data_IF_215463329034
#
_entry.id   IF_215463329034
#
_cell.length_a   1.000
_cell.length_b   1.000
_cell.length_c   1.000
_cell.angle_alpha   90.00
_cell.angle_beta   90.00
_cell.angle_gamma   90.00
#
_symmetry.space_group_name_H-M   'P 1'
#
loop_
_entity.id
_entity.type
_entity.pdbx_description
1 polymer ?
#
# COMPACT_ATOMS: atom_id res chain seq x y z
N UNK A 1 -2.30 -15.22 -22.82
CA UNK A 1 -1.91 -16.65 -21.23
C UNK A 1 -1.21 -15.71 -20.06
N UNK A 2 0.51 -15.40 -20.64
CA UNK A 2 1.61 -15.18 -19.47
C UNK A 2 0.97 -13.64 -18.84
N UNK A 3 0.94 -12.79 -19.58
CA UNK A 3 0.67 -11.47 -19.35
C UNK A 3 -0.61 -11.28 -18.27
N UNK A 4 -1.76 -11.73 -18.74
CA UNK A 4 -3.09 -12.22 -17.72
C UNK A 4 -2.12 -12.83 -15.58
N UNK A 5 -1.58 -14.17 -16.21
CA UNK A 5 -0.74 -14.09 -15.20
C UNK A 5 0.13 -13.43 -14.52
N UNK A 6 0.81 -12.51 -14.75
CA UNK A 6 1.84 -11.34 -14.37
C UNK A 6 0.53 -10.78 -14.08
N UNK A 7 0.13 -10.02 -14.24
CA UNK A 7 -1.09 -9.02 -13.98
C UNK A 7 -1.78 -9.55 -12.96
N UNK A 8 -2.36 -11.07 -12.97
CA UNK A 8 -3.38 -11.23 -11.61
C UNK A 8 -1.90 -11.52 -10.32
N UNK A 9 -1.06 -11.73 -10.33
CA UNK A 9 -0.08 -11.43 -9.71
C UNK A 9 0.36 -10.25 -8.78
N UNK A 10 0.28 -9.65 -10.14
CA UNK A 10 0.68 -7.79 -9.98
C UNK A 10 -0.47 -7.10 -8.96
N UNK A 11 -1.49 -7.58 -9.12
CA UNK A 11 -2.74 -7.46 -8.31
C UNK A 11 -3.06 -7.83 -6.87
N UNK A 12 -2.52 -9.18 -7.33
CA UNK A 12 -2.73 -10.24 -5.74
C UNK A 12 -1.64 -9.80 -5.01
N UNK A 13 -0.64 -9.31 -5.05
CA UNK A 13 0.70 -8.72 -4.41
C UNK A 13 0.69 -7.20 -3.79
N UNK A 14 -0.57 -6.21 -4.97
CA UNK A 14 -0.76 -5.51 -4.14
C UNK A 14 -1.79 -5.36 -3.85
N UNK A 15 -2.63 -6.13 -3.61
CA UNK A 15 -3.94 -6.48 -2.61
C UNK A 15 -3.39 -6.67 -1.37
N UNK A 16 -2.78 -7.47 -1.29
CA UNK A 16 -1.71 -7.90 0.24
C UNK A 16 -0.76 -6.92 1.02
N UNK A 17 0.07 -6.07 0.29
CA UNK A 17 0.16 -5.24 0.05
C UNK A 17 -0.30 -3.50 0.75
N UNK A 18 -1.80 -3.18 0.31
CA UNK A 18 -2.94 -2.46 0.55
C UNK A 18 -2.81 -2.76 2.03
N UNK A 19 -3.52 -3.76 1.90
CA UNK A 19 -3.90 -4.23 3.69
C UNK A 19 -2.55 -4.19 4.93
N UNK A 20 -1.68 -4.96 4.21
CA UNK A 20 -0.86 -4.84 5.14
C UNK A 20 -0.41 -3.14 5.27
N UNK A 21 -0.46 -2.38 4.78
CA UNK A 21 0.25 -1.16 4.45
C UNK A 21 -0.92 0.22 5.06
N UNK A 22 -2.81 -0.35 4.79
CA UNK A 22 -3.56 -0.18 5.44
C UNK A 22 -3.53 -0.03 7.13
N UNK A 23 -2.83 -1.03 7.94
CA UNK A 23 -2.69 -1.68 9.33
C UNK A 23 -1.64 -0.43 10.15
N UNK A 24 -0.43 -0.45 8.97
CA UNK A 24 1.13 -0.19 9.75
C UNK A 24 1.69 1.03 8.92
N UNK A 25 1.18 0.87 7.45
CA UNK A 25 2.27 1.33 6.79
C UNK A 25 2.16 2.80 6.66
N UNK A 26 0.48 3.47 6.64
CA UNK A 26 0.35 5.25 6.74
C UNK A 26 0.67 5.97 7.90
N UNK A 27 1.23 5.25 8.86
CA UNK A 27 0.91 5.55 10.36
C UNK A 27 2.80 5.86 10.17
N UNK A 28 3.40 5.71 9.56
CA UNK A 28 5.26 5.48 9.35
C UNK A 28 5.64 6.37 7.69
N UNK A 29 5.13 6.21 6.65
CA UNK A 29 5.47 7.34 5.79
C UNK A 29 4.70 8.68 6.13
N UNK A 30 3.61 8.88 6.75
CA UNK A 30 2.60 10.03 7.27
C UNK A 30 2.99 10.10 8.50
N UNK A 31 3.58 11.02 9.33
CA UNK A 31 2.86 11.32 10.85
C UNK A 31 1.70 11.83 10.96
N UNK A 32 1.21 12.55 9.86
CA UNK A 32 -0.07 13.68 10.03
C UNK A 32 -0.98 11.95 9.67
N UNK A 33 -0.31 10.88 8.99
CA UNK A 33 -1.66 10.07 8.42
C UNK A 33 -1.76 9.42 10.18
N UNK A 34 -1.17 9.39 11.50
CA UNK A 34 -1.87 8.78 12.35
C UNK A 34 -2.99 9.29 12.92
N UNK A 35 -3.37 10.53 12.57
CA UNK A 35 -4.36 11.27 12.95
C UNK A 35 -5.62 10.71 12.06
N UNK A 36 -5.21 10.92 10.81
CA UNK A 36 -6.37 10.26 9.85
C UNK A 36 -7.69 9.60 10.15
N UNK A 37 -8.56 9.19 9.88
CA UNK A 37 -9.57 8.97 10.01
C UNK A 37 -9.82 7.38 9.29
N UNK A 38 -10.33 6.40 9.28
CA UNK A 38 -10.45 4.80 8.81
C UNK A 38 -10.90 5.39 7.29
N UNK A 39 -11.86 6.12 7.33
CA UNK A 39 -12.45 6.45 6.43
C UNK A 39 -11.48 7.31 5.23
N UNK A 40 -10.50 8.21 5.55
CA UNK A 40 -9.63 8.68 4.95
C UNK A 40 -8.48 7.91 4.31
N UNK A 41 -8.24 6.80 5.13
CA UNK A 41 -7.11 5.99 5.15
C UNK A 41 -7.30 4.06 4.06
N UNK A 42 -9.44 4.94 3.89
CA UNK A 42 -9.92 4.02 3.18
C UNK A 42 -9.73 4.04 1.69
N UNK A 43 -10.33 5.34 1.58
CA UNK A 43 -9.68 6.36 0.26
C UNK A 43 -8.78 6.50 -0.05
N UNK A 44 -7.28 6.40 0.19
CA UNK A 44 -5.87 5.88 0.06
C UNK A 44 -5.36 4.55 -0.38
N UNK A 45 -6.68 3.51 0.52
CA UNK A 45 -5.91 2.45 -0.01
C UNK A 45 -5.93 1.98 -1.44
N UNK A 46 -6.81 2.17 -2.13
CA UNK A 46 -6.85 1.76 -3.39
C UNK A 46 -5.55 2.21 -4.09
N UNK A 47 -5.10 3.91 -4.02
CA UNK A 47 -3.74 4.29 -4.34
C UNK A 47 -2.89 3.37 -4.36
N UNK A 48 -2.62 2.89 -2.90
CA UNK A 48 -1.68 2.13 -2.21
C UNK A 48 -1.43 0.82 -3.11
N UNK A 49 -2.73 0.06 -3.03
CA UNK A 49 -2.61 -0.97 -3.53
C UNK A 49 -1.97 -0.99 -5.05
N UNK A 50 -2.26 0.06 -5.43
CA UNK A 50 -1.79 0.87 -7.48
C UNK A 50 -0.47 1.00 -7.45
N UNK A 51 -0.26 1.93 -6.50
CA UNK A 51 1.34 2.16 -6.17
C UNK A 51 1.80 1.62 -4.94
N UNK A 52 1.62 0.00 -5.10
CA UNK A 52 2.38 -0.70 -3.87
C UNK A 52 3.69 -1.09 -4.36
N UNK A 53 4.59 -1.15 -5.39
CA UNK A 53 6.12 -0.96 -5.43
C UNK A 53 6.94 0.01 -4.86
N UNK A 54 6.41 0.68 -5.52
CA UNK A 54 6.92 2.16 -5.04
C UNK A 54 6.73 2.81 -3.43
N UNK A 55 5.53 2.37 -2.88
CA UNK A 55 5.14 2.59 -1.57
C UNK A 55 6.06 1.54 -0.71
N UNK A 56 6.11 0.17 -1.42
CA UNK A 56 7.35 -0.53 -0.55
C UNK A 56 8.12 -0.18 -0.61
N UNK A 57 9.42 0.35 -1.70
CA UNK A 57 10.49 1.05 -1.82
C UNK A 57 10.52 2.04 -0.97
N UNK A 58 9.35 2.97 -0.58
CA UNK A 58 9.73 3.63 0.64
C UNK A 58 9.47 3.33 1.68
N UNK A 59 8.65 2.33 2.19
CA UNK A 59 8.50 2.14 3.78
C UNK A 59 9.55 0.76 3.91
N UNK A 60 10.27 0.33 3.17
CA UNK A 60 11.38 -0.56 3.38
C UNK A 60 12.52 0.70 4.18
N UNK A 61 12.95 2.09 3.10
CA UNK A 61 13.68 3.00 3.47
C UNK A 61 12.99 3.72 4.51
N UNK A 62 11.90 3.72 5.01
CA UNK A 62 11.56 4.57 6.00
C UNK A 62 11.36 3.66 7.49
N UNK A 63 11.78 2.74 7.44
CA UNK A 63 11.44 1.62 8.62
C UNK A 63 13.51 2.20 9.26
N UNK A 64 13.46 2.17 10.10
CA UNK A 64 14.58 2.50 11.17
C UNK A 64 15.84 1.81 11.39
#
# INVERSE_FOLDING_TARGET
MILLTMLGIYCLAGLLFGVAFFLRGYAVLEPGARGASIVTRLLWTPASIALWPYLLKMWIGSRP
#
